data_IF_659197163678
#
_entry.id   IF_659197163678
#
_cell.length_a   1.000
_cell.length_b   1.000
_cell.length_c   1.000
_cell.angle_alpha   90.00
_cell.angle_beta   90.00
_cell.angle_gamma   90.00
#
_symmetry.space_group_name_H-M   'P 1'
#
loop_
_entity.id
_entity.type
_entity.pdbx_description
1 polymer ?
#
# COMPACT_ATOMS: atom_id res chain seq x y z
N UNK A 1 -12.99 6.64 7.14
CA UNK A 1 -12.46 4.98 7.10
C UNK A 1 -11.19 6.07 6.22
N UNK A 2 -9.89 6.09 5.83
CA UNK A 2 -9.18 6.09 4.70
C UNK A 2 -8.54 5.60 3.98
N UNK A 3 -7.79 5.23 3.30
CA UNK A 3 -7.57 4.62 1.97
C UNK A 3 -6.14 5.08 1.52
N UNK A 4 -5.04 3.53 1.41
CA UNK A 4 -3.48 4.00 0.93
C UNK A 4 -3.39 3.04 0.19
N UNK A 5 -2.14 3.54 -0.52
CA UNK A 5 -1.45 2.32 -1.35
C UNK A 5 -0.21 2.34 -0.66
N UNK A 6 0.51 1.41 -0.65
CA UNK A 6 2.21 1.02 0.10
C UNK A 6 2.31 0.01 -0.98
N UNK A 7 3.61 0.18 -1.12
CA UNK A 7 4.69 -0.32 -2.56
C UNK A 7 5.55 -1.36 -1.54
N UNK A 8 5.89 -2.80 -2.09
CA UNK A 8 6.66 -3.55 -1.89
C UNK A 8 7.15 -4.18 -2.94
N UNK A 9 8.70 -3.82 -3.17
CA UNK A 9 9.46 -5.10 -3.95
C UNK A 9 9.11 -6.61 -3.75
N UNK A 10 8.97 -7.19 -4.58
CA UNK A 10 8.60 -8.69 -4.32
C UNK A 10 9.23 -9.55 -4.20
N UNK A 11 10.44 -9.20 -4.67
CA UNK A 11 11.55 -9.97 -3.94
C UNK A 11 12.45 -9.63 -2.84
N UNK A 12 11.74 -8.88 -2.12
CA UNK A 12 12.15 -8.64 -0.74
C UNK A 12 11.02 -8.77 0.30
N UNK A 13 9.54 -8.26 -0.07
CA UNK A 13 8.49 -8.63 0.59
C UNK A 13 7.07 -8.87 -0.49
N UNK A 14 6.63 -10.28 -0.93
CA UNK A 14 5.46 -9.86 -1.76
C UNK A 14 4.54 -10.15 -0.86
N UNK A 15 3.61 -10.23 -2.33
CA UNK A 15 1.79 -10.51 -1.54
C UNK A 15 1.69 -12.10 -1.08
N UNK A 16 2.54 -12.95 -1.42
CA UNK A 16 2.40 -14.57 -1.24
C UNK A 16 2.85 -14.43 0.23
N UNK A 17 4.01 -13.71 0.64
CA UNK A 17 5.05 -13.86 1.89
C UNK A 17 3.56 -12.51 2.60
N UNK A 18 3.21 -12.14 2.46
CA UNK A 18 1.95 -10.93 3.54
C UNK A 18 0.65 -12.35 3.35
N UNK A 19 -0.06 -13.16 2.39
CA UNK A 19 -1.07 -14.04 2.35
C UNK A 19 -0.48 -14.83 3.44
N UNK A 20 1.09 -15.37 3.41
CA UNK A 20 1.41 -16.41 4.44
C UNK A 20 1.12 -16.07 5.87
N UNK A 21 1.62 -14.59 6.26
CA UNK A 21 1.26 -14.40 7.59
C UNK A 21 -0.16 -13.95 8.14
N UNK A 22 -1.17 -14.68 7.24
CA UNK A 22 -2.47 -14.66 7.75
C UNK A 22 -2.92 -13.29 8.48
N UNK A 23 -4.07 -13.52 9.58
CA UNK A 23 -4.42 -12.42 10.32
C UNK A 23 -3.35 -12.20 11.74
N UNK A 24 -2.32 -12.81 11.45
CA UNK A 24 -0.59 -12.05 12.49
C UNK A 24 -0.31 -10.73 11.67
N UNK A 25 -0.32 -10.98 10.75
CA UNK A 25 0.08 -9.66 9.92
C UNK A 25 1.74 -8.98 9.97
N UNK A 26 2.13 -8.00 9.04
CA UNK A 26 3.32 -8.00 9.40
C UNK A 26 3.99 -6.34 9.79
N UNK A 27 4.83 -6.56 10.45
CA UNK A 27 4.99 -4.66 10.32
C UNK A 27 5.85 -4.39 8.67
N UNK A 28 5.54 -3.29 8.92
CA UNK A 28 5.73 -2.07 7.79
C UNK A 28 7.19 -2.02 7.56
N UNK A 29 8.03 -2.51 7.76
CA UNK A 29 9.29 -1.96 7.96
C UNK A 29 10.02 -0.90 7.34
N UNK A 30 11.12 -0.14 6.98
CA UNK A 30 11.70 0.14 6.26
C UNK A 30 11.89 1.23 5.49
N UNK A 31 10.83 1.81 5.85
CA UNK A 31 10.33 3.39 4.95
C UNK A 31 11.16 4.62 5.92
N UNK A 32 12.13 5.38 5.01
CA UNK A 32 12.83 5.94 4.96
C UNK A 32 12.54 7.37 4.33
N UNK A 33 11.73 7.73 4.01
CA UNK A 33 10.92 8.84 3.27
C UNK A 33 10.30 9.72 4.58
N UNK A 34 10.25 10.80 5.22
CA UNK A 34 9.71 11.47 5.51
C UNK A 34 7.67 11.53 5.05
N UNK A 35 8.14 12.26 3.62
CA UNK A 35 6.45 12.28 3.19
C UNK A 35 5.40 11.18 3.65
N UNK A 36 6.54 9.53 3.29
CA UNK A 36 6.38 8.55 3.43
C UNK A 36 5.42 8.01 4.73
N UNK A 37 6.53 8.80 5.53
CA UNK A 37 6.27 8.12 7.09
C UNK A 37 5.24 9.11 7.53
N UNK A 38 4.60 10.41 7.09
CA UNK A 38 4.17 11.49 7.83
C UNK A 38 2.78 10.93 7.33
N UNK A 39 2.80 10.06 5.90
CA UNK A 39 1.32 9.65 5.40
C UNK A 39 0.80 7.95 6.18
N UNK A 40 1.92 7.54 6.72
CA UNK A 40 1.74 6.35 7.60
C UNK A 40 1.72 6.70 9.08
N UNK A 41 1.58 7.67 9.73
CA UNK A 41 1.25 8.67 10.92
C UNK A 41 -0.10 9.08 11.19
N UNK A 42 -0.67 9.29 9.92
CA UNK A 42 -2.19 9.22 9.70
C UNK A 42 -2.98 8.05 9.69
N UNK A 43 -2.57 7.01 9.29
CA UNK A 43 -3.06 5.98 9.09
C UNK A 43 -4.03 5.32 10.67
N UNK A 44 -5.15 4.69 10.60
CA UNK A 44 -5.79 4.52 11.52
C UNK A 44 -6.21 3.48 11.43
N UNK A 45 -6.46 2.29 13.05
CA UNK A 45 -6.81 0.67 13.12
C UNK A 45 -7.88 0.54 11.87
N UNK A 46 -8.20 -0.08 11.14
CA UNK A 46 -9.02 -0.36 10.31
C UNK A 46 -9.05 0.23 8.68
N UNK A 47 -8.24 1.29 8.77
CA UNK A 47 -7.70 1.75 7.69
C UNK A 47 -7.55 0.35 6.13
N UNK A 48 -7.76 1.02 5.04
CA UNK A 48 -7.16 -0.19 3.69
C UNK A 48 -6.27 0.64 2.92
N UNK A 49 -5.76 -0.17 2.57
CA UNK A 49 -4.64 -0.46 1.69
C UNK A 49 -4.35 -1.11 0.76
N UNK A 50 -4.51 -0.63 -1.19
CA UNK A 50 -3.72 -1.72 -2.27
C UNK A 50 -2.58 -2.06 -1.41
N UNK A 51 -2.10 -3.26 -2.12
CA UNK A 51 -0.47 -3.82 -1.73
C UNK A 51 0.23 -3.82 -3.28
N UNK A 52 0.92 -3.05 -3.42
CA UNK A 52 1.50 -2.50 -5.19
C UNK A 52 3.33 -3.42 -5.02
N UNK A 53 3.19 -4.35 -6.00
CA UNK A 53 4.39 -4.62 -6.50
C UNK A 53 5.33 -3.64 -7.13
N UNK A 54 6.16 -2.91 -6.84
CA UNK A 54 7.10 -2.20 -7.27
C UNK A 54 8.45 -2.81 -8.21
N UNK A 55 8.86 -1.76 -9.21
CA UNK A 55 10.14 -2.37 -9.64
C UNK A 55 10.00 -2.80 -10.78
N UNK A 56 9.79 -3.78 -10.97
CA UNK A 56 9.39 -4.91 -12.07
C UNK A 56 8.42 -4.87 -12.57
N UNK A 57 6.99 -5.40 -11.65
CA UNK A 57 5.72 -5.29 -12.02
C UNK A 57 4.90 -4.17 -11.89
N UNK A 58 5.27 -3.15 -11.55
CA UNK A 58 4.02 -2.69 -11.25
C UNK A 58 3.10 -2.91 -11.62
N UNK A 59 2.12 -3.16 -10.21
CA UNK A 59 0.61 -3.66 -10.34
C UNK A 59 0.40 -3.68 -8.75
N UNK A 60 -0.95 -3.65 -8.72
CA UNK A 60 -1.63 -3.40 -7.42
C UNK A 60 -2.31 -5.22 -7.30
N UNK A 61 -1.83 -6.03 -6.81
CA UNK A 61 -2.11 -7.75 -5.97
C UNK A 61 -3.28 -7.73 -4.98
N UNK A 62 -3.29 -6.89 -4.36
CA UNK A 62 -3.94 -7.49 -3.17
C UNK A 62 -4.60 -6.22 -2.20
N UNK A 63 -5.37 -6.14 -1.35
CA UNK A 63 -5.68 -5.37 -0.13
C UNK A 63 -5.36 -5.89 1.19
N UNK A 64 -4.69 -4.79 2.15
CA UNK A 64 -4.37 -5.27 3.36
C UNK A 64 -5.13 -4.14 4.38
N UNK A 65 -4.94 -4.11 5.64
CA UNK A 65 -5.45 -3.58 6.48
C UNK A 65 -5.13 -3.32 7.32
N UNK A 66 -5.03 -2.23 7.97
CA UNK A 66 -4.14 -1.69 9.53
C UNK A 66 -4.86 -2.26 10.66
N UNK A 67 -3.69 -2.82 11.32
CA UNK A 67 -4.17 -3.35 12.49
C UNK A 67 -2.99 -3.55 13.72
N UNK A 68 -2.27 -2.37 13.32
CA UNK A 68 -1.68 -1.52 14.37
C UNK A 68 -1.05 -0.52 14.11
N UNK A 69 -1.51 1.13 15.06
CA UNK A 69 -1.39 2.27 14.44
C UNK A 69 0.14 2.44 14.14
N UNK A 70 1.02 3.77 13.73
CA UNK A 70 1.88 4.03 14.17
C UNK A 70 3.08 3.67 15.14
N UNK A 71 4.24 2.97 15.14
CA UNK A 71 5.35 2.97 16.35
C UNK A 71 6.29 3.03 15.92
N UNK A 72 7.32 2.85 16.42
CA UNK A 72 8.93 3.23 16.10
C UNK A 72 9.34 2.00 15.28
N UNK A 73 9.71 1.85 13.95
CA UNK A 73 10.77 1.05 13.13
C UNK A 73 12.18 0.87 13.97
N UNK A 74 11.94 -0.85 14.57
CA UNK A 74 13.19 -1.24 15.22
C UNK A 74 13.93 -1.52 13.89
N UNK A 75 14.31 -1.05 12.80
CA UNK A 75 15.16 -1.08 11.62
C UNK A 75 15.76 -0.01 11.49
N UNK A 76 15.31 0.96 12.31
CA UNK A 76 15.67 2.61 12.49
C UNK A 76 16.65 2.84 13.30
N UNK A 77 18.16 2.59 13.24
CA UNK A 77 18.88 2.96 14.56
C UNK A 77 18.84 4.50 15.01
N UNK A 78 18.16 5.06 13.79
CA UNK A 78 18.72 6.57 14.22
C UNK A 78 17.04 7.28 15.08
N UNK A 79 15.96 6.41 15.27
CA UNK A 79 14.44 6.47 16.29
C UNK A 79 13.83 7.55 15.19
N UNK A 80 14.36 7.91 13.51
CA UNK A 80 13.56 8.80 13.39
C UNK A 80 12.30 8.60 12.38
N UNK A 81 12.25 7.19 12.26
CA UNK A 81 11.11 6.68 11.10
C UNK A 81 10.09 5.79 12.23
N UNK A 82 8.88 5.32 11.94
CA UNK A 82 8.24 4.38 12.13
C UNK A 82 7.72 3.65 11.26
N UNK A 83 6.52 2.69 11.85
CA UNK A 83 5.48 1.39 11.03
C UNK A 83 4.44 1.56 11.30
N UNK A 84 3.63 0.65 10.41
CA UNK A 84 2.55 0.28 11.14
C UNK A 84 2.46 -1.36 10.99
N UNK A 85 1.82 -1.81 11.52
CA UNK A 85 1.30 -3.34 11.23
C UNK A 85 0.26 -3.81 10.27
N UNK A 86 -0.20 -4.66 9.02
CA UNK A 86 -0.87 -4.92 8.11
C UNK A 86 -0.74 -5.91 8.01
N UNK A 87 -2.50 -6.51 7.79
CA UNK A 87 -2.68 -8.16 7.22
C UNK A 87 -3.62 -7.96 5.93
N UNK A 88 -3.29 -9.22 5.63
CA UNK A 88 -4.28 -9.46 4.07
C UNK A 88 -5.26 -9.60 4.38
N UNK A 89 -5.58 -8.96 3.40
CA UNK A 89 -7.61 -9.17 3.70
C UNK A 89 -7.89 -9.83 2.42
N UNK A 90 -7.73 -9.48 1.12
CA UNK A 90 -7.97 -9.80 -0.16
C UNK A 90 -7.19 -9.62 -1.09
N UNK A 91 -6.67 -10.88 -2.26
CA UNK A 91 -6.30 -10.93 -3.22
C UNK A 91 -7.01 -10.48 -4.65
N UNK A 92 -5.85 -9.33 -5.40
CA UNK A 92 -6.91 -8.67 -6.74
C UNK A 92 -7.41 -9.94 -7.20
N UNK A 93 -8.78 -9.67 -8.03
CA UNK A 93 -9.12 -10.90 -9.33
C UNK A 93 -8.07 -10.60 -9.98
N UNK A 94 -8.08 -9.82 -10.45
CA UNK A 94 -7.42 -9.24 -11.35
C UNK A 94 -6.15 -7.78 -11.19
N UNK A 95 -5.09 -8.14 -11.15
CA UNK A 95 -4.23 -7.46 -10.87
C UNK A 95 -3.93 -5.95 -11.58
N UNK A 96 -4.43 -4.69 -10.96
CA UNK A 96 -4.08 -3.48 -11.93
C UNK A 96 -2.71 -2.78 -12.18
N UNK A 97 -2.11 -2.81 -12.95
CA UNK A 97 -0.97 -2.29 -13.53
C UNK A 97 -0.80 -0.72 -14.00
N UNK A 98 0.32 -0.50 -13.13
CA UNK A 98 0.51 0.84 -13.59
C UNK A 98 0.25 1.55 -14.89
N UNK A 99 0.40 1.07 -15.92
CA UNK A 99 -0.13 1.17 -17.18
C UNK A 99 -1.56 1.33 -17.20
N UNK A 100 -1.73 1.00 -16.70
CA UNK A 100 -3.51 0.92 -17.01
C UNK A 100 -3.98 1.90 -16.09
N UNK A 101 -3.62 2.16 -15.08
CA UNK A 101 -3.99 3.07 -14.03
C UNK A 101 -3.55 4.67 -14.60
N UNK A 102 -2.68 5.18 -15.59
CA UNK A 102 -1.92 6.09 -16.50
C UNK A 102 -2.76 6.19 -17.65
N UNK A 103 -3.40 4.94 -17.94
CA UNK A 103 -4.44 5.08 -19.16
C UNK A 103 -5.99 6.06 -18.70
N UNK A 104 -6.36 5.89 -17.64
CA UNK A 104 -7.34 6.10 -17.20
C UNK A 104 -7.40 7.31 -16.62
N UNK A 105 -7.89 8.85 -17.64
CA UNK A 105 -7.76 9.91 -16.89
C UNK A 105 -8.06 10.48 -15.44
N UNK A 106 -9.48 9.60 -15.12
CA UNK A 106 -9.74 9.89 -13.71
C UNK A 106 -8.67 9.95 -12.50
N UNK A 107 -7.61 8.69 -12.77
CA UNK A 107 -6.51 8.95 -11.92
C UNK A 107 -4.86 9.32 -12.35
N UNK A 108 -5.20 10.32 -13.58
CA UNK A 108 -3.85 11.12 -13.84
C UNK A 108 -3.52 11.90 -12.52
N UNK A 109 -3.99 12.51 -11.41
CA UNK A 109 -3.86 13.43 -10.69
C UNK A 109 -3.34 12.26 -9.12
N UNK A 110 -2.95 10.96 -9.27
CA UNK A 110 -2.79 10.07 -8.29
C UNK A 110 -1.05 10.26 -7.92
N UNK A 111 -0.68 10.52 -6.53
CA UNK A 111 0.47 10.63 -6.20
C UNK A 111 1.59 9.60 -6.87
N UNK A 112 0.90 8.02 -7.18
CA UNK A 112 1.09 7.14 -7.61
C UNK A 112 2.18 6.85 -9.04
N UNK A 113 1.24 7.98 -9.83
CA UNK A 113 1.45 8.77 -11.00
C UNK A 113 2.71 9.58 -11.31
N UNK A 114 2.37 10.91 -9.95
CA UNK A 114 3.10 12.24 -10.11
C UNK A 114 4.34 12.29 -9.06
N UNK A 115 4.21 11.07 -8.18
CA UNK A 115 5.52 10.76 -7.41
C UNK A 115 6.00 9.37 -7.24
N UNK A 116 7.03 8.84 -8.17
CA UNK A 116 6.92 8.23 -8.92
C UNK A 116 8.22 6.89 -7.75
N UNK A 117 8.77 7.97 -6.97
CA UNK A 117 9.55 7.21 -5.61
C UNK A 117 8.62 7.42 -4.45
N UNK A 118 7.54 7.93 -3.92
CA UNK A 118 6.83 8.25 -2.92
C UNK A 118 6.13 6.56 -2.82
N UNK A 119 6.30 5.80 -1.17
CA UNK A 119 6.43 4.04 -0.75
C UNK A 119 4.71 4.32 -0.39
N UNK A 120 4.43 5.53 0.22
CA UNK A 120 3.04 5.57 0.99
C UNK A 120 2.39 6.51 0.58
N UNK A 121 0.91 6.33 -0.26
CA UNK A 121 -0.16 7.71 -0.68
C UNK A 121 -0.94 7.49 0.22
N UNK A 122 -2.02 8.65 0.24
CA UNK A 122 -3.22 8.71 0.49
C UNK A 122 -3.90 7.72 -0.95
N UNK A 123 -4.83 7.29 -1.02
CA UNK A 123 -5.96 7.24 -1.99
C UNK A 123 -7.48 7.94 -1.75
N UNK A 124 -7.76 9.09 -2.39
CA UNK A 124 -9.20 9.68 -2.81
C UNK A 124 -10.41 8.15 -3.23
N UNK A 125 -11.22 8.00 -2.21
CA UNK A 125 -12.41 6.72 -2.21
C UNK A 125 -12.78 7.00 -3.56
N UNK A 126 -13.21 8.20 -4.04
CA UNK A 126 -13.82 7.83 -5.75
C UNK A 126 -12.57 6.74 -6.48
N UNK A 127 -11.15 7.26 -6.35
CA UNK A 127 -9.91 6.56 -6.88
C UNK A 127 -9.65 5.16 -6.36
N UNK A 128 -10.10 4.68 -5.38
CA UNK A 128 -10.26 3.33 -4.34
C UNK A 128 -11.40 2.65 -5.12
N UNK A 129 -12.72 3.11 -5.49
CA UNK A 129 -13.54 2.26 -5.75
C UNK A 129 -13.47 1.80 -7.39
N UNK A 130 -13.13 2.90 -8.49
CA UNK A 130 -12.66 2.76 -9.24
C UNK A 130 -11.41 2.13 -9.73
N UNK A 131 -10.37 1.51 -9.05
CA UNK A 131 -9.43 0.72 -9.04
C UNK A 131 -9.53 -0.67 -8.46
N UNK A 132 -10.08 -0.53 -7.83
CA UNK A 132 -11.36 -1.96 -7.42
C UNK A 132 -11.82 -2.62 -8.05
N UNK A 133 -12.69 -1.78 -8.63
CA UNK A 133 -13.73 -2.34 -10.19
C UNK A 133 -12.93 -2.95 -11.53
N UNK A 134 -11.64 -2.21 -11.87
CA UNK A 134 -10.61 -2.34 -12.77
C UNK A 134 -9.68 -3.87 -12.45
N UNK A 135 -9.92 -3.75 -10.88
CA UNK A 135 -9.34 -5.04 -11.07
C UNK A 135 -10.25 -6.16 -10.34
N UNK A 136 -11.66 -6.10 -10.75
CA UNK A 136 -12.54 -7.31 -10.52
C UNK A 136 -12.64 -7.47 -9.31
N UNK A 137 -12.77 -6.41 -8.47
CA UNK A 137 -12.29 -6.90 -6.64
C UNK A 137 -13.61 -6.21 -5.85
N UNK A 138 -14.13 -6.74 -4.98
CA UNK A 138 -15.13 -5.85 -4.32
C UNK A 138 -14.64 -6.44 -2.47
N UNK A 139 -15.25 -5.79 -1.48
CA UNK A 139 -14.92 -6.41 -0.12
C UNK A 139 -16.47 -6.72 0.34
#
# INVERSE_FOLDING_TARGET
>A
MNYWLIKSEPNTWGWDDQLARGDKGEHWDGVRNYQASNNMKAMALGDLAFFYHSVNEKRIVGIVEVIREYYPDHTDPKGRFGMVDVKAVKSFVRPVTLAEIKDEPRLADLPLIKQSRLSVMPIPKDAWDLICAMGETSL
#
